data_IF_939522777990
#
_entry.id   IF_939522777990
#
_cell.length_a   1.000
_cell.length_b   1.000
_cell.length_c   1.000
_cell.angle_alpha   90.00
_cell.angle_beta   90.00
_cell.angle_gamma   90.00
#
_symmetry.space_group_name_H-M   'P 1'
#
loop_
_entity.id
_entity.type
_entity.pdbx_description
1 polymer ?
#
# COMPACT_ATOMS: atom_id res chain seq x y z
N UNK A 1 70.93 -10.54 -4.76
CA UNK A 1 69.56 -9.93 -4.11
C UNK A 1 68.80 -9.91 -5.05
N UNK A 2 67.83 -10.89 -3.78
CA UNK A 2 66.46 -11.48 -4.88
C UNK A 2 65.52 -10.55 -3.99
N UNK A 3 64.43 -9.58 -5.04
CA UNK A 3 63.69 -8.59 -4.61
C UNK A 3 62.23 -9.31 -4.72
N UNK A 4 61.55 -9.74 -3.34
CA UNK A 4 60.93 -10.72 -2.99
C UNK A 4 59.17 -9.26 -3.35
N UNK A 5 58.66 -9.88 -4.52
CA UNK A 5 57.71 -9.20 -5.02
C UNK A 5 56.11 -9.88 -4.14
N UNK A 6 55.39 -8.64 -3.13
CA UNK A 6 54.59 -9.04 -2.35
C UNK A 6 53.42 -8.92 -3.41
N UNK A 7 52.78 -9.37 -4.24
CA UNK A 7 51.14 -9.24 -4.73
C UNK A 7 50.16 -9.37 -3.53
N UNK A 8 49.65 -7.94 -3.48
CA UNK A 8 48.32 -7.94 -2.48
C UNK A 8 47.18 -8.16 -2.93
N UNK A 9 46.63 -9.13 -3.18
CA UNK A 9 45.51 -9.93 -3.63
C UNK A 9 44.29 -9.29 -2.79
N UNK A 10 43.64 -8.47 -3.59
CA UNK A 10 42.67 -7.26 -2.54
C UNK A 10 41.46 -8.68 -2.78
N UNK A 11 40.44 -9.16 -1.92
CA UNK A 11 39.77 -9.86 -1.92
C UNK A 11 38.30 -8.87 -1.75
N UNK A 12 37.77 -8.36 -3.65
CA UNK A 12 36.14 -7.73 -3.39
C UNK A 12 35.90 -8.78 -2.68
N UNK A 13 34.69 -8.46 -1.48
CA UNK A 13 33.59 -8.73 -1.34
C UNK A 13 32.52 -8.15 -1.48
N UNK A 14 31.83 -8.81 -2.56
CA UNK A 14 30.39 -8.24 -2.91
C UNK A 14 29.67 -8.55 -1.97
N UNK A 15 29.19 -7.46 -0.71
CA UNK A 15 27.61 -8.23 -0.49
C UNK A 15 26.45 -7.98 -1.44
N UNK A 16 25.79 -9.35 -1.42
CA UNK A 16 24.64 -9.52 -1.95
C UNK A 16 23.99 -8.45 -1.57
N UNK A 17 23.37 -6.96 -2.67
CA UNK A 17 22.41 -6.12 -2.21
C UNK A 17 20.94 -7.36 -2.23
N UNK A 18 20.75 -7.18 -1.04
CA UNK A 18 19.09 -8.11 -0.82
C UNK A 18 18.11 -7.14 -0.65
N UNK A 19 17.69 -6.77 -1.75
CA UNK A 19 16.94 -5.71 -2.34
C UNK A 19 15.80 -6.38 -1.46
N UNK A 20 15.33 -5.60 0.09
CA UNK A 20 14.00 -5.71 1.10
C UNK A 20 12.98 -5.42 0.36
N UNK A 21 11.81 -6.80 -0.46
CA UNK A 21 10.89 -6.91 -0.72
C UNK A 21 9.81 -5.70 -0.17
N UNK A 22 9.03 -5.38 -1.11
CA UNK A 22 7.93 -4.22 -0.20
C UNK A 22 7.33 -4.75 0.72
N UNK A 23 6.94 -4.17 2.60
CA UNK A 23 6.07 -4.52 3.16
C UNK A 23 4.30 -4.79 2.10
N UNK A 24 3.84 -5.32 2.81
CA UNK A 24 2.22 -5.42 1.87
C UNK A 24 1.59 -5.52 3.11
N UNK A 25 0.56 -4.58 3.18
CA UNK A 25 -0.64 -4.91 4.08
C UNK A 25 -1.09 -6.34 4.09
N UNK A 26 -1.34 -6.90 4.94
CA UNK A 26 -1.73 -8.12 5.50
C UNK A 26 -2.88 -7.94 5.58
N UNK A 27 -3.74 -9.45 4.73
CA UNK A 27 -5.39 -9.04 4.45
C UNK A 27 -5.84 -10.79 5.02
N UNK A 28 -6.64 -11.71 5.01
CA UNK A 28 -7.65 -12.51 4.69
C UNK A 28 -8.31 -12.79 3.59
N UNK A 29 -8.17 -13.69 2.62
CA UNK A 29 -9.40 -13.78 1.62
C UNK A 29 -10.37 -15.09 2.04
N UNK A 30 -11.63 -14.13 2.52
CA UNK A 30 -12.51 -14.60 3.22
C UNK A 30 -13.84 -15.54 2.15
N UNK A 31 -13.67 -14.77 1.37
CA UNK A 31 -14.65 -15.54 -0.12
C UNK A 31 -14.05 -14.92 -1.58
N UNK A 32 -14.23 -15.72 -2.61
CA UNK A 32 -14.20 -15.10 -4.02
C UNK A 32 -15.36 -15.25 -4.94
N UNK A 33 -16.28 -14.52 -5.40
CA UNK A 33 -16.77 -13.98 -6.62
C UNK A 33 -15.95 -14.07 -7.67
N UNK A 34 -16.39 -14.76 -8.64
CA UNK A 34 -15.23 -14.45 -10.03
C UNK A 34 -14.38 -13.73 -9.92
N UNK A 35 -13.86 -12.60 -10.21
CA UNK A 35 -12.66 -11.55 -10.51
C UNK A 35 -12.45 -10.66 -8.78
N UNK A 36 -13.77 -10.65 -8.12
CA UNK A 36 -13.56 -10.16 -7.11
C UNK A 36 -13.91 -11.07 -5.47
N UNK A 37 -12.87 -10.62 -4.73
CA UNK A 37 -12.14 -11.25 -3.24
C UNK A 37 -12.98 -10.23 -2.26
N UNK A 38 -13.22 -11.26 -1.07
CA UNK A 38 -14.07 -10.76 -0.17
C UNK A 38 -12.81 -10.67 0.80
N UNK A 39 -12.13 -9.98 1.76
CA UNK A 39 -11.19 -9.70 2.19
C UNK A 39 -11.25 -9.02 3.88
N UNK A 40 -10.99 -9.79 4.82
CA UNK A 40 -10.65 -9.32 6.13
C UNK A 40 -9.21 -8.63 6.39
N UNK A 41 -9.56 -7.31 6.46
CA UNK A 41 -8.52 -6.14 6.59
C UNK A 41 -8.32 -6.25 8.28
N UNK A 42 -7.32 -7.02 8.82
CA UNK A 42 -6.76 -6.38 10.14
C UNK A 42 -6.57 -4.73 10.59
N UNK A 43 -6.66 -4.04 11.86
CA UNK A 43 -6.60 -3.00 12.40
C UNK A 43 -5.09 -2.49 11.67
N UNK A 44 -4.86 -1.62 11.37
CA UNK A 44 -3.34 -1.05 10.61
C UNK A 44 -3.54 0.13 11.05
N UNK A 45 -2.30 0.81 10.84
CA UNK A 45 -2.24 2.49 11.04
C UNK A 45 -1.81 2.99 9.49
N UNK A 46 -2.44 4.03 9.49
CA UNK A 46 -2.57 4.69 7.76
C UNK A 46 -1.82 6.28 8.17
N UNK A 47 -1.25 6.61 7.18
CA UNK A 47 -0.89 8.30 7.26
C UNK A 47 -1.42 8.96 6.01
N UNK A 48 -2.30 9.85 6.30
CA UNK A 48 -3.09 10.35 5.33
C UNK A 48 -2.58 11.74 5.31
N UNK A 49 -2.61 12.11 3.74
CA UNK A 49 -2.50 13.64 3.37
C UNK A 49 -4.02 14.18 2.41
N UNK A 50 -4.52 15.08 2.50
CA UNK A 50 -4.81 15.50 1.39
C UNK A 50 -4.24 17.22 0.96
N UNK A 51 -4.96 17.93 -0.46
CA UNK A 51 -4.30 19.44 -0.96
C UNK A 51 -3.41 19.55 -1.95
N UNK A 52 -3.15 18.51 -2.65
CA UNK A 52 -1.92 18.36 -3.14
C UNK A 52 -0.89 18.35 -3.20
N UNK A 53 -0.03 17.31 -3.96
CA UNK A 53 1.26 17.19 -3.57
C UNK A 53 1.26 16.23 -2.75
N UNK A 54 0.20 15.01 -2.40
CA UNK A 54 0.17 13.83 -1.52
C UNK A 54 1.07 12.92 -1.38
N UNK A 55 1.53 12.42 -2.52
CA UNK A 55 2.69 11.94 -2.15
C UNK A 55 4.09 12.17 -1.43
N UNK A 56 4.30 13.60 -1.81
CA UNK A 56 5.69 14.35 -1.76
C UNK A 56 5.33 14.07 -0.09
N UNK A 57 4.31 15.06 0.41
CA UNK A 57 3.87 15.00 1.80
C UNK A 57 4.07 13.73 2.60
N UNK A 58 3.86 12.45 2.60
CA UNK A 58 3.50 11.34 2.44
C UNK A 58 5.23 11.02 2.72
N UNK A 59 6.25 11.10 1.67
CA UNK A 59 7.08 10.14 1.60
C UNK A 59 8.07 11.10 2.49
N UNK A 60 7.60 12.73 2.35
CA UNK A 60 8.48 13.45 3.67
C UNK A 60 8.63 12.94 5.28
N UNK A 61 7.37 12.54 5.32
CA UNK A 61 6.85 12.17 6.63
C UNK A 61 7.55 10.88 7.09
N UNK A 62 7.69 9.73 6.14
CA UNK A 62 8.45 8.60 5.78
C UNK A 62 9.71 8.78 5.77
N UNK A 63 10.46 9.80 5.43
CA UNK A 63 11.85 10.18 5.20
C UNK A 63 12.61 10.70 6.64
N UNK A 64 11.47 10.70 7.46
CA UNK A 64 12.24 11.36 8.72
C UNK A 64 11.31 13.14 8.97
N UNK A 65 10.63 13.62 8.38
CA UNK A 65 9.78 14.79 8.76
C UNK A 65 8.33 13.97 9.83
N UNK A 66 8.97 13.36 10.76
CA UNK A 66 8.51 13.44 11.87
C UNK A 66 8.61 13.38 13.50
N UNK A 67 8.31 12.99 14.61
CA UNK A 67 8.61 13.84 16.05
C UNK A 67 10.10 12.87 15.83
N UNK A 68 10.17 11.72 15.89
CA UNK A 68 11.46 10.86 16.33
C UNK A 68 12.46 10.84 15.22
N UNK A 69 12.01 11.56 14.11
CA UNK A 69 13.18 11.95 12.85
C UNK A 69 13.74 10.34 12.24
N UNK A 70 12.46 9.56 12.18
CA UNK A 70 12.85 8.36 11.88
C UNK A 70 12.62 7.69 11.03
N UNK A 71 13.09 7.26 10.13
CA UNK A 71 13.03 6.92 8.52
C UNK A 71 12.17 5.15 8.41
N UNK A 72 10.92 5.33 8.14
CA UNK A 72 9.85 4.07 7.98
C UNK A 72 9.79 3.86 7.06
N UNK A 73 9.99 2.04 6.71
CA UNK A 73 10.16 1.75 5.28
C UNK A 73 8.74 1.78 4.58
N UNK A 74 9.08 2.44 3.11
CA UNK A 74 8.09 2.32 2.18
C UNK A 74 7.10 0.83 2.13
N UNK A 75 5.69 0.89 2.19
CA UNK A 75 5.16 -0.37 2.11
C UNK A 75 3.57 -0.06 0.97
N UNK A 76 3.00 -1.40 0.88
CA UNK A 76 2.10 -1.27 -0.49
C UNK A 76 0.55 -1.56 0.62
N UNK A 77 -0.44 -1.19 -0.33
CA UNK A 77 -0.35 -0.28 -0.86
C UNK A 77 -0.36 0.97 -0.53
N UNK A 78 -0.36 1.93 -1.89
CA UNK A 78 -0.71 3.25 -1.55
C UNK A 78 -2.10 3.33 -1.82
N UNK A 79 -2.85 4.23 -1.20
CA UNK A 79 -4.32 4.64 -0.72
C UNK A 79 -4.76 5.69 -1.59
N UNK A 80 -5.56 5.99 -2.52
CA UNK A 80 -6.30 6.98 -2.73
C UNK A 80 -7.53 6.94 -2.85
N UNK A 81 -8.51 8.33 -2.53
CA UNK A 81 -9.95 8.36 -2.55
C UNK A 81 -10.45 8.35 -4.36
N UNK A 82 -11.60 8.15 -4.44
CA UNK A 82 -12.27 8.37 -5.69
C UNK A 82 -12.02 9.18 -6.84
N UNK A 83 -11.55 10.37 -6.48
CA UNK A 83 -11.16 11.91 -6.97
C UNK A 83 -9.66 11.91 -6.61
N UNK A 84 -8.71 11.14 -5.83
CA UNK A 84 -7.67 11.52 -5.83
C UNK A 84 -7.27 12.36 -5.32
N UNK A 85 -7.93 13.63 -4.48
CA UNK A 85 -7.67 14.03 -3.39
C UNK A 85 -7.06 13.97 -2.37
N UNK A 86 -7.13 12.67 -1.72
CA UNK A 86 -6.52 12.21 -0.56
C UNK A 86 -5.72 11.13 -0.96
N UNK A 87 -4.68 10.69 0.17
CA UNK A 87 -3.72 9.86 -0.45
C UNK A 87 -3.23 8.84 0.74
N UNK A 88 -2.95 7.88 1.12
CA UNK A 88 -2.69 7.29 2.56
C UNK A 88 -1.61 6.36 1.95
N UNK A 89 -0.50 6.73 3.00
CA UNK A 89 0.79 5.24 3.11
C UNK A 89 0.29 4.13 4.46
N UNK A 90 0.04 2.95 3.67
CA UNK A 90 0.02 2.15 5.31
C UNK A 90 1.76 2.01 6.09
N UNK A 91 1.30 1.82 7.45
CA UNK A 91 2.40 1.81 7.79
C UNK A 91 3.23 0.37 8.01
N UNK A 92 5.03 0.17 8.34
CA UNK A 92 4.73 -1.23 8.57
C UNK A 92 3.99 -1.94 9.78
N UNK A 93 4.09 -3.26 10.11
CA UNK A 93 3.02 -3.42 11.04
C UNK A 93 4.14 -3.33 12.43
N UNK A 94 5.75 -3.37 12.32
CA UNK A 94 6.31 -2.93 13.48
C UNK A 94 6.35 -1.41 13.67
N UNK A 95 5.59 -0.74 12.74
CA UNK A 95 5.62 1.00 13.58
C UNK A 95 3.62 0.74 14.20
N UNK A 96 3.06 -0.03 13.33
CA UNK A 96 1.76 -0.02 14.13
C UNK A 96 2.02 -0.87 15.46
N UNK A 97 2.54 -1.69 15.48
CA UNK A 97 2.54 -2.18 17.08
C UNK A 97 2.90 -1.22 18.03
N UNK A 98 4.18 -0.58 17.48
CA UNK A 98 5.05 0.52 18.52
C UNK A 98 4.09 1.80 18.57
N UNK A 99 3.39 2.00 17.84
CA UNK A 99 2.43 3.62 17.59
C UNK A 99 3.35 4.02 16.61
N UNK A 100 3.37 5.08 15.36
CA UNK A 100 3.71 5.86 14.36
C UNK A 100 3.66 6.95 15.03
N UNK A 101 4.57 7.41 15.18
CA UNK A 101 5.47 9.15 15.21
C UNK A 101 4.53 10.54 14.49
N UNK A 102 4.42 11.00 15.83
CA UNK A 102 3.62 12.62 15.15
C UNK A 102 3.96 13.11 14.07
N UNK A 103 3.28 13.29 12.88
CA UNK A 103 3.99 14.14 11.72
C UNK A 103 3.94 15.80 12.01
N UNK A 104 5.72 16.04 11.77
CA UNK A 104 5.92 17.43 11.99
C UNK A 104 5.07 18.25 10.72
N UNK A 105 4.65 17.90 9.63
CA UNK A 105 4.16 18.29 8.03
C UNK A 105 2.53 18.81 8.83
N UNK A 106 2.51 20.12 8.45
CA UNK A 106 1.16 20.37 8.09
C UNK A 106 -0.07 19.39 7.55
N UNK A 107 -1.25 19.02 6.91
CA UNK A 107 -2.01 18.63 6.75
C UNK A 107 -1.42 16.70 6.30
N UNK A 108 -0.68 16.47 7.34
CA UNK A 108 -0.30 14.71 7.76
C UNK A 108 -1.08 14.55 8.58
N UNK A 109 -2.25 13.16 8.99
CA UNK A 109 -2.50 12.98 9.63
C UNK A 109 -2.06 11.52 10.12
N UNK A 110 -2.10 10.87 11.56
CA UNK A 110 -1.36 9.59 11.72
C UNK A 110 -2.99 9.17 11.80
N UNK A 111 -3.57 8.04 11.50
CA UNK A 111 -5.20 7.02 12.06
C UNK A 111 -4.61 5.80 11.98
N UNK A 112 -5.45 5.28 13.22
CA UNK A 112 -5.35 3.88 13.11
C UNK A 112 -6.99 3.37 12.49
N UNK A 113 -6.58 2.44 11.91
CA UNK A 113 -8.09 1.73 10.92
C UNK A 113 -8.99 0.73 12.20
N UNK A 114 -10.30 0.96 11.97
CA UNK A 114 -10.84 -0.67 12.92
C UNK A 114 -10.92 -1.81 11.87
N UNK A 115 -10.74 -2.96 12.07
CA UNK A 115 -10.65 -4.33 11.62
C UNK A 115 -12.14 -3.81 10.12
N UNK A 116 -11.99 -4.48 9.02
CA UNK A 116 -13.25 -4.18 8.29
C UNK A 116 -13.29 -5.13 7.32
N UNK A 117 -14.52 -5.82 6.28
CA UNK A 117 -14.31 -6.67 5.21
C UNK A 117 -14.51 -5.32 4.31
N UNK A 118 -13.98 -5.92 3.03
CA UNK A 118 -13.94 -5.16 2.23
C UNK A 118 -13.77 -6.27 0.77
N UNK A 119 -14.67 -5.77 -0.27
CA UNK A 119 -14.65 -6.35 -1.26
C UNK A 119 -13.58 -5.65 -2.60
N UNK A 120 -12.71 -6.60 -3.40
CA UNK A 120 -11.54 -6.09 -3.89
C UNK A 120 -11.69 -6.20 -5.31
N UNK A 121 -11.47 -6.38 -6.95
CA UNK A 121 -10.98 -6.50 -7.70
C UNK A 121 -9.46 -5.96 -8.15
N UNK A 122 -8.74 -6.91 -8.79
CA UNK A 122 -7.15 -6.38 -9.08
C UNK A 122 -7.22 -6.49 -10.64
N UNK A 123 -6.07 -5.65 -10.77
CA UNK A 123 -5.56 -5.61 -12.39
C UNK A 123 -4.57 -5.21 -12.97
N UNK A 124 -4.04 -5.55 -13.64
CA UNK A 124 -2.77 -5.04 -14.53
C UNK A 124 -2.26 -4.04 -15.05
N UNK A 125 -0.97 -3.63 -15.33
CA UNK A 125 -0.29 -2.63 -16.14
C UNK A 125 -1.03 -0.93 -15.51
N UNK A 126 -0.15 0.17 -16.36
CA UNK A 126 -0.47 1.23 -15.89
C UNK A 126 -2.22 1.40 -15.50
N UNK A 127 -2.05 2.30 -14.62
CA UNK A 127 -3.61 2.30 -14.52
C UNK A 127 -3.66 3.71 -14.96
N UNK A 128 -4.97 3.72 -15.43
CA UNK A 128 -5.83 5.56 -16.10
C UNK A 128 -7.51 5.25 -15.81
N UNK A 129 -8.22 6.40 -16.25
CA UNK A 129 -9.36 6.96 -15.56
C UNK A 129 -10.44 5.16 -16.28
N UNK A 130 -10.29 5.17 -17.46
CA UNK A 130 -10.91 4.24 -18.32
C UNK A 130 -10.68 2.63 -17.29
N UNK A 131 -9.60 2.23 -17.24
CA UNK A 131 -9.64 0.86 -16.50
C UNK A 131 -9.83 1.50 -15.09
N UNK A 132 -9.96 2.54 -14.26
CA UNK A 132 -10.64 2.57 -12.89
C UNK A 132 -11.91 2.41 -12.86
N UNK A 133 -12.66 2.88 -14.06
CA UNK A 133 -13.68 3.04 -14.08
C UNK A 133 -14.51 2.05 -14.37
N UNK A 134 -13.75 0.80 -15.58
CA UNK A 134 -14.37 -0.50 -15.76
C UNK A 134 -14.01 -1.22 -14.86
N UNK A 135 -13.11 -1.65 -13.99
CA UNK A 135 -13.21 -1.94 -12.75
C UNK A 135 -13.93 -1.81 -11.43
N UNK A 136 -14.31 -0.52 -11.49
CA UNK A 136 -15.06 -0.11 -10.19
C UNK A 136 -16.40 -0.45 -10.49
N UNK A 137 -16.81 -0.53 -11.78
CA UNK A 137 -18.18 -0.67 -12.33
C UNK A 137 -18.44 -2.08 -12.19
N UNK A 138 -17.61 -3.00 -12.83
CA UNK A 138 -17.47 -4.19 -12.30
C UNK A 138 -17.37 -5.02 -10.85
N UNK A 139 -16.72 -4.64 -10.28
CA UNK A 139 -16.76 -4.19 -8.83
C UNK A 139 -18.34 -4.60 -8.17
N UNK A 140 -18.65 -3.22 -8.43
CA UNK A 140 -20.08 -3.00 -7.49
C UNK A 140 -21.49 -3.91 -8.52
N UNK A 141 -21.65 -4.28 -9.55
CA UNK A 141 -22.07 -4.87 -10.52
C UNK A 141 -21.52 -6.72 -9.58
N UNK A 142 -20.52 -6.65 -8.84
CA UNK A 142 -20.58 -8.10 -8.86
C UNK A 142 -21.12 -8.49 -7.31
N UNK A 143 -21.22 -7.18 -6.29
CA UNK A 143 -21.28 -6.98 -5.05
C UNK A 143 -23.14 -6.85 -5.60
N UNK A 144 -23.84 -6.92 -5.83
CA UNK A 144 -24.96 -6.06 -6.37
C UNK A 144 -25.53 -7.54 -6.86
N UNK A 145 -24.68 -8.55 -8.10
CA UNK A 145 -25.39 -9.49 -8.16
C UNK A 145 -25.22 -9.95 -6.83
N UNK A 146 -24.22 -10.79 -5.56
CA UNK A 146 -24.77 -11.70 -5.04
C UNK A 146 -24.98 -10.53 -3.14
N UNK A 147 -25.93 -9.78 -3.46
CA UNK A 147 -26.49 -9.19 -2.55
C UNK A 147 -25.67 -9.06 -1.12
N UNK A 148 -24.42 -8.08 -1.78
CA UNK A 148 -23.40 -7.81 -0.68
C UNK A 148 -23.32 -6.13 -0.83
N UNK A 149 -23.33 -5.39 0.54
CA UNK A 149 -24.19 -4.17 0.36
C UNK A 149 -22.39 -3.30 0.47
N UNK A 150 -22.40 -2.15 -0.26
CA UNK A 150 -21.02 -1.33 0.17
C UNK A 150 -21.29 -0.40 0.57
N UNK A 151 -20.15 -0.41 1.72
CA UNK A 151 -20.16 0.75 2.58
C UNK A 151 -19.36 1.83 2.50
N UNK A 152 -19.93 3.19 1.84
CA UNK A 152 -19.05 4.14 1.67
C UNK A 152 -18.77 4.44 -0.02
N UNK A 153 -17.49 4.89 -0.42
CA UNK A 153 -16.91 5.63 -1.15
C UNK A 153 -15.44 4.04 -1.59
N UNK A 154 -15.22 4.01 -3.27
CA UNK A 154 -14.08 3.11 -3.58
C UNK A 154 -13.30 3.80 -3.48
N UNK A 155 -11.58 3.22 -2.98
CA UNK A 155 -10.69 3.09 -2.97
C UNK A 155 -9.91 2.95 -4.00
N UNK A 156 -8.82 3.64 -4.75
CA UNK A 156 -8.02 2.94 -5.95
C UNK A 156 -6.46 2.46 -4.94
N UNK A 157 -6.33 1.50 -5.29
CA UNK A 157 -5.01 0.29 -4.18
C UNK A 157 -3.69 0.41 -5.71
N UNK A 158 -2.33 1.36 -5.32
CA UNK A 158 -1.01 1.22 -6.37
C UNK A 158 -0.19 0.53 -5.42
N UNK A 159 0.26 -0.21 -5.57
CA UNK A 159 1.21 -1.56 -5.22
C UNK A 159 2.64 -1.64 -5.40
N UNK A 160 2.81 -0.65 -6.90
CA UNK A 160 3.88 -0.86 -7.24
C UNK A 160 4.74 0.57 -7.30
N UNK A 161 6.06 0.63 -7.46
CA UNK A 161 6.60 1.75 -8.10
C UNK A 161 6.47 2.63 -9.45
N UNK A 162 5.80 3.82 -9.92
CA UNK A 162 5.71 4.30 -11.41
C UNK A 162 7.32 4.32 -12.39
N UNK A 163 8.42 3.51 -11.80
CA UNK A 163 9.28 2.36 -12.46
C UNK A 163 8.65 1.82 -13.10
N UNK A 164 8.07 0.53 -12.30
CA UNK A 164 7.78 -1.10 -13.00
C UNK A 164 7.22 -0.67 -13.82
N UNK A 165 7.44 -1.32 -15.15
CA UNK A 165 6.77 -1.48 -16.27
C UNK A 165 6.47 -2.94 -16.92
N UNK A 166 6.14 -3.99 -15.43
CA UNK A 166 5.94 -5.31 -16.50
C UNK A 166 5.20 -5.94 -15.01
N UNK A 167 4.06 -6.49 -14.92
CA UNK A 167 3.64 -7.21 -13.82
C UNK A 167 2.81 -6.67 -12.67
N UNK A 168 2.42 -5.23 -13.20
CA UNK A 168 2.12 -4.25 -12.14
C UNK A 168 0.84 -4.56 -11.24
N UNK A 169 0.33 -4.70 -10.61
CA UNK A 169 -0.47 -4.57 -9.25
C UNK A 169 -1.35 -3.45 -8.76
N UNK A 170 -3.16 -3.17 -9.50
CA UNK A 170 -3.55 -2.04 -9.05
C UNK A 170 -4.78 -2.81 -8.51
N UNK A 171 -5.43 -2.06 -7.91
CA UNK A 171 -7.04 -3.15 -7.55
C UNK A 171 -7.85 -1.34 -7.12
N UNK A 172 -9.03 -2.11 -7.07
CA UNK A 172 -10.35 -0.92 -6.55
C UNK A 172 -10.52 -1.67 -5.79
N UNK A 173 -11.31 -1.20 -4.39
CA UNK A 173 -11.35 -1.76 -3.24
C UNK A 173 -12.50 -0.82 -2.41
N UNK A 174 -13.72 -1.25 -1.79
CA UNK A 174 -14.71 -0.98 -0.93
C UNK A 174 -15.09 -1.38 0.40
N UNK A 175 -15.40 -1.00 1.54
CA UNK A 175 -15.57 -1.57 2.20
C UNK A 175 -16.97 -1.68 2.23
N UNK A 176 -17.47 -3.17 2.80
CA UNK A 176 -19.30 -4.15 2.80
C UNK A 176 -19.19 -4.58 3.40
N UNK A 177 -20.20 -4.69 3.94
CA UNK A 177 -21.24 -5.03 4.97
C UNK A 177 -21.29 -6.90 4.98
N UNK A 178 -20.39 -7.40 5.37
CA UNK A 178 -20.47 -9.19 5.40
C UNK A 178 -20.32 -9.70 6.79
N UNK A 179 -21.33 -10.09 6.73
CA UNK A 179 -21.46 -11.15 7.99
C UNK A 179 -20.62 -12.83 7.78
N UNK A 180 -19.97 -12.98 8.60
CA UNK A 180 -19.29 -14.30 7.90
C UNK A 180 -19.94 -15.42 8.68
N UNK A 181 -20.94 -15.23 9.53
CA UNK A 181 -22.32 -16.82 9.53
C UNK A 181 -23.51 -16.99 8.69
N UNK A 182 -23.00 -16.45 7.56
CA UNK A 182 -24.23 -16.99 6.17
C UNK A 182 -23.53 -18.21 5.14
#
# INVERSE_FOLDING_TARGET
MKTLIHTLFTILISMPLIAQDTEIQPYEVIKKHDSVEIRYYPSATLVKTSGGNNFGKLFQYISGNNENSEKIAMTAPVYMNEDKSEMAFVMPLEVHQKGAPEPKGKNVAVEVTKPRYVAAIRYGGYTNATKETAHKKQLLETLSTNGIEPLGEVEYLGYDSPYKFYNRRNEVMVEVRYDSEK
#
